data_IF_289717308495
#
_entry.id   IF_289717308495
#
_cell.length_a   1.000
_cell.length_b   1.000
_cell.length_c   1.000
_cell.angle_alpha   90.00
_cell.angle_beta   90.00
_cell.angle_gamma   90.00
#
_symmetry.space_group_name_H-M   'P 1'
#
loop_
_entity.id
_entity.type
_entity.pdbx_description
1 polymer ?
#
# COMPACT_ATOMS: atom_id res chain seq x y z
N UNK A 1 18.20 -32.16 -7.30
CA UNK A 1 17.63 -32.92 -8.06
C UNK A 1 18.36 -33.41 -9.37
N UNK A 2 18.14 -32.48 -10.17
CA UNK A 2 18.64 -32.38 -11.48
C UNK A 2 20.38 -32.87 -11.75
N UNK A 3 21.19 -32.76 -11.07
CA UNK A 3 22.15 -33.37 -10.56
C UNK A 3 22.24 -34.85 -10.73
N UNK A 4 21.58 -35.44 -9.45
CA UNK A 4 22.00 -37.09 -9.36
C UNK A 4 20.97 -37.93 -10.45
N UNK A 5 20.09 -36.71 -11.52
CA UNK A 5 19.27 -37.28 -12.19
C UNK A 5 20.76 -37.64 -13.42
N UNK A 6 21.29 -36.68 -13.58
CA UNK A 6 22.21 -36.61 -14.84
C UNK A 6 23.66 -36.80 -14.85
N UNK A 7 23.98 -36.63 -13.30
CA UNK A 7 25.15 -37.07 -13.59
C UNK A 7 25.63 -38.44 -12.44
N UNK A 8 24.66 -39.07 -11.51
CA UNK A 8 24.51 -40.27 -11.17
C UNK A 8 23.72 -41.15 -11.70
N UNK A 9 22.72 -40.93 -12.53
CA UNK A 9 21.62 -41.79 -13.11
C UNK A 9 19.91 -42.34 -12.14
N UNK A 10 19.81 -41.33 -11.19
CA UNK A 10 19.08 -41.57 -10.53
C UNK A 10 17.39 -41.41 -11.39
N UNK A 11 16.61 -42.16 -11.02
CA UNK A 11 15.18 -41.94 -11.66
C UNK A 11 14.89 -40.47 -10.26
N UNK A 12 13.51 -40.32 -11.59
CA UNK A 12 13.13 -38.91 -10.31
C UNK A 12 12.24 -39.33 -9.01
N UNK A 13 12.06 -40.46 -9.06
CA UNK A 13 11.67 -40.92 -7.56
C UNK A 13 12.89 -41.51 -6.81
N UNK A 14 13.87 -41.82 -6.36
CA UNK A 14 15.32 -41.55 -6.33
C UNK A 14 15.50 -40.61 -5.78
N UNK A 15 15.86 -39.24 -6.74
CA UNK A 15 16.17 -37.90 -6.61
C UNK A 15 15.32 -37.59 -6.01
N UNK A 16 13.85 -37.42 -5.49
CA UNK A 16 13.06 -36.90 -4.66
C UNK A 16 13.16 -37.33 -3.54
N UNK A 17 13.39 -39.04 -3.10
CA UNK A 17 14.07 -39.42 -1.79
C UNK A 17 15.03 -39.26 -1.29
N UNK A 18 16.54 -38.63 -2.36
CA UNK A 18 17.54 -38.12 -1.83
C UNK A 18 16.98 -36.56 -1.39
N UNK A 19 16.19 -35.53 -1.78
CA UNK A 19 15.86 -34.07 -1.66
C UNK A 19 15.22 -34.23 -0.49
N UNK A 20 14.40 -35.38 -0.03
CA UNK A 20 13.86 -35.12 1.21
C UNK A 20 14.65 -36.05 2.22
N UNK A 21 15.52 -36.59 2.10
CA UNK A 21 16.80 -36.97 2.99
C UNK A 21 17.78 -35.97 3.51
N UNK A 22 18.38 -34.96 2.34
CA UNK A 22 18.73 -33.81 2.81
C UNK A 22 17.87 -32.77 3.43
N UNK A 23 16.61 -32.60 3.53
CA UNK A 23 16.18 -31.92 3.98
C UNK A 23 15.73 -32.57 5.70
N UNK A 24 15.91 -33.50 5.79
CA UNK A 24 15.48 -34.31 7.33
C UNK A 24 17.33 -34.70 7.63
N UNK A 25 18.10 -34.41 7.02
CA UNK A 25 19.04 -34.50 7.31
C UNK A 25 20.08 -33.65 8.96
N UNK A 26 19.57 -32.39 8.68
CA UNK A 26 19.72 -32.09 10.17
C UNK A 26 19.15 -32.48 11.55
N UNK A 27 18.61 -32.85 11.57
CA UNK A 27 17.46 -33.62 12.53
C UNK A 27 18.13 -35.66 13.07
N UNK A 28 18.29 -35.87 11.75
CA UNK A 28 18.72 -37.54 12.05
C UNK A 28 20.07 -38.05 11.26
N UNK A 29 20.53 -37.35 10.95
CA UNK A 29 21.20 -37.78 9.75
C UNK A 29 20.93 -38.85 8.61
N UNK A 30 21.71 -39.31 7.69
CA UNK A 30 21.18 -40.55 6.82
C UNK A 30 21.42 -39.57 5.38
N UNK A 31 22.05 -38.96 4.81
CA UNK A 31 22.37 -39.16 3.33
C UNK A 31 23.79 -39.41 3.26
N UNK A 32 24.54 -40.43 3.87
CA UNK A 32 25.79 -41.08 3.63
C UNK A 32 25.32 -42.22 2.98
N UNK A 33 23.84 -42.79 3.70
CA UNK A 33 23.55 -44.25 2.42
C UNK A 33 23.44 -43.61 0.94
N UNK A 34 23.21 -42.81 0.34
CA UNK A 34 23.64 -42.38 -0.96
C UNK A 34 24.67 -41.90 -1.37
N UNK A 35 26.01 -41.88 -0.93
CA UNK A 35 27.35 -41.96 -0.99
C UNK A 35 27.71 -43.03 -2.23
N UNK A 36 27.59 -43.94 -2.01
CA UNK A 36 27.86 -45.01 -3.19
C UNK A 36 27.34 -45.04 -4.31
N UNK A 37 25.77 -44.49 -3.91
CA UNK A 37 24.52 -44.65 -5.03
C UNK A 37 25.17 -43.37 -6.15
N UNK A 38 25.56 -42.29 -5.47
CA UNK A 38 25.74 -41.21 -6.43
C UNK A 38 27.68 -41.19 -6.98
N UNK A 39 28.58 -41.75 -6.24
CA UNK A 39 29.96 -42.01 -6.34
C UNK A 39 29.63 -42.68 -7.74
N UNK A 40 29.20 -43.99 -7.71
CA UNK A 40 29.33 -44.93 -8.53
C UNK A 40 28.60 -44.70 -9.62
N UNK A 41 27.37 -44.03 -9.51
CA UNK A 41 26.32 -43.86 -11.02
C UNK A 41 27.08 -42.72 -11.57
N UNK A 42 28.17 -42.30 -10.80
CA UNK A 42 29.14 -40.85 -11.73
C UNK A 42 30.30 -41.56 -12.49
N UNK A 43 30.87 -42.87 -11.91
CA UNK A 43 32.04 -43.60 -11.89
C UNK A 43 31.37 -44.22 -13.37
N UNK A 44 30.18 -45.09 -13.44
CA UNK A 44 29.88 -45.75 -14.63
C UNK A 44 29.16 -44.93 -15.41
N UNK A 45 29.33 -44.10 -15.53
CA UNK A 45 29.82 -42.73 -16.63
C UNK A 45 30.66 -41.88 -16.59
N UNK A 46 32.04 -42.35 -16.46
CA UNK A 46 32.95 -41.79 -16.86
C UNK A 46 33.45 -40.61 -16.23
N UNK A 47 33.20 -40.27 -15.13
CA UNK A 47 33.49 -39.07 -13.73
C UNK A 47 35.03 -40.00 -13.02
N UNK A 48 35.54 -38.68 -12.91
CA UNK A 48 36.84 -39.23 -11.99
C UNK A 48 36.07 -39.45 -10.42
N UNK A 49 36.70 -40.07 -9.74
CA UNK A 49 36.42 -40.43 -7.88
C UNK A 49 36.36 -38.96 -7.36
N UNK A 50 37.23 -38.47 -7.66
CA UNK A 50 37.99 -36.79 -6.89
C UNK A 50 36.69 -35.95 -7.45
N UNK A 51 36.38 -35.90 -8.46
CA UNK A 51 35.07 -35.36 -8.91
C UNK A 51 33.94 -35.42 -8.29
N UNK A 52 33.43 -36.98 -8.06
CA UNK A 52 32.25 -37.38 -7.95
C UNK A 52 32.06 -37.54 -6.16
N UNK A 53 33.20 -37.29 -5.66
CA UNK A 53 33.36 -37.05 -4.22
C UNK A 53 33.24 -35.62 -3.41
N UNK A 54 33.75 -34.88 -4.60
CA UNK A 54 33.51 -33.23 -4.35
C UNK A 54 31.76 -32.93 -4.57
N UNK A 55 31.50 -33.47 -5.58
CA UNK A 55 29.94 -33.13 -5.79
C UNK A 55 29.08 -33.57 -4.77
N UNK A 56 29.12 -34.92 -4.11
CA UNK A 56 28.48 -35.27 -2.95
C UNK A 56 28.39 -34.65 -1.75
N UNK A 57 29.83 -33.82 -1.55
CA UNK A 57 30.10 -33.11 -0.65
C UNK A 57 29.32 -31.55 -0.56
N UNK A 58 29.47 -30.96 -1.97
CA UNK A 58 28.54 -29.67 -2.67
C UNK A 58 26.89 -30.63 -2.12
N UNK A 59 26.43 -31.27 -2.37
CA UNK A 59 25.48 -31.51 -2.12
C UNK A 59 24.71 -31.83 -0.81
N UNK A 60 25.48 -32.16 0.09
CA UNK A 60 25.38 -32.36 1.32
C UNK A 60 25.74 -31.18 2.46
N UNK A 61 26.31 -30.00 1.79
CA UNK A 61 26.03 -28.51 1.91
C UNK A 61 24.74 -27.59 1.47
N UNK A 62 24.08 -28.51 -0.07
CA UNK A 62 22.76 -27.90 -0.35
C UNK A 62 21.81 -28.16 0.28
N UNK A 63 22.04 -28.95 1.18
CA UNK A 63 20.60 -29.47 2.20
C UNK A 63 20.26 -28.40 3.14
N UNK A 64 21.51 -27.87 3.71
CA UNK A 64 21.41 -26.24 4.46
C UNK A 64 20.47 -25.28 3.62
N UNK A 65 20.43 -24.90 2.57
CA UNK A 65 20.31 -23.76 2.05
C UNK A 65 19.35 -23.73 0.34
N UNK A 66 19.26 -25.10 0.05
CA UNK A 66 18.25 -25.33 -1.10
C UNK A 66 16.90 -25.50 -0.78
N UNK A 67 16.34 -23.88 -1.93
CA UNK A 67 14.92 -24.04 -1.86
C UNK A 67 14.32 -24.41 -2.78
N UNK A 68 12.94 -24.22 -2.73
CA UNK A 68 12.24 -24.79 -3.72
C UNK A 68 11.73 -24.32 -5.09
N UNK A 69 12.50 -24.81 -5.98
CA UNK A 69 11.97 -23.42 -7.41
C UNK A 69 10.68 -23.34 -7.71
N UNK A 70 9.75 -24.22 -7.46
CA UNK A 70 8.37 -23.88 -7.56
C UNK A 70 7.67 -23.05 -6.68
N UNK A 71 8.43 -22.83 -5.66
CA UNK A 71 7.93 -21.75 -4.67
C UNK A 71 8.59 -20.37 -4.90
N UNK A 72 9.90 -20.55 -5.25
CA UNK A 72 10.25 -19.23 -5.57
C UNK A 72 9.60 -18.88 -7.01
N UNK A 73 9.79 -19.60 -7.96
CA UNK A 73 9.09 -18.97 -8.83
C UNK A 73 7.81 -18.58 -9.19
N UNK A 74 6.69 -19.27 -8.38
CA UNK A 74 5.31 -18.59 -8.16
C UNK A 74 5.07 -17.14 -7.01
N UNK A 75 6.28 -17.24 -6.42
CA UNK A 75 6.40 -15.76 -5.77
C UNK A 75 7.17 -14.87 -6.69
N UNK A 76 8.08 -15.07 -7.44
CA UNK A 76 9.00 -14.26 -8.33
C UNK A 76 7.59 -14.05 -9.72
N UNK A 77 7.08 -14.57 -10.03
CA UNK A 77 5.61 -14.05 -10.58
C UNK A 77 5.15 -12.97 -10.55
N UNK A 78 4.43 -12.83 -9.05
CA UNK A 78 3.93 -11.78 -8.47
C UNK A 78 4.99 -10.80 -7.55
N UNK A 79 6.23 -10.71 -7.89
CA UNK A 79 6.99 -9.51 -7.81
C UNK A 79 7.30 -8.93 -8.98
N UNK A 80 7.44 -9.61 -9.98
CA UNK A 80 7.75 -9.04 -11.10
C UNK A 80 6.63 -8.40 -11.89
N UNK A 81 5.21 -8.95 -11.69
CA UNK A 81 4.07 -8.35 -11.89
C UNK A 81 3.77 -7.00 -11.14
N UNK A 82 4.20 -6.75 -10.22
CA UNK A 82 4.00 -5.47 -9.25
C UNK A 82 5.46 -4.73 -9.80
N UNK A 83 6.36 -5.33 -9.82
CA UNK A 83 7.38 -4.29 -10.18
C UNK A 83 7.33 -3.65 -11.33
N UNK A 84 6.56 -4.40 -12.39
CA UNK A 84 6.24 -3.94 -13.57
C UNK A 84 5.37 -2.73 -13.72
N UNK A 85 4.00 -3.30 -12.66
CA UNK A 85 3.25 -2.01 -12.20
C UNK A 85 3.84 -0.69 -12.11
N UNK A 86 5.00 -0.66 -10.93
CA UNK A 86 4.99 0.36 -10.27
C UNK A 86 6.35 0.86 -11.20
N UNK A 87 6.84 0.48 -12.04
CA UNK A 87 7.87 0.73 -13.02
C UNK A 87 6.71 1.87 -14.12
N UNK A 88 6.17 0.74 -14.46
CA UNK A 88 5.00 1.67 -16.20
C UNK A 88 4.24 2.06 -15.81
N UNK A 89 3.12 1.88 -14.99
CA UNK A 89 2.19 2.64 -14.41
C UNK A 89 1.89 2.65 -12.71
N UNK A 90 3.19 3.77 -11.83
CA UNK A 90 2.95 3.92 -10.72
C UNK A 90 2.07 4.27 -9.88
N UNK A 91 1.12 5.01 -10.94
CA UNK A 91 0.07 5.97 -10.94
C UNK A 91 -1.47 4.94 -10.14
N UNK A 92 -1.12 3.80 -10.91
CA UNK A 92 -2.54 2.99 -10.55
C UNK A 92 -1.89 1.80 -9.78
N UNK A 93 -0.56 1.59 -9.58
CA UNK A 93 0.10 1.09 -8.48
C UNK A 93 -0.31 1.69 -6.91
N UNK A 94 0.08 2.85 -7.03
CA UNK A 94 -0.28 3.84 -6.20
C UNK A 94 -1.40 3.45 -5.56
N UNK A 95 -2.79 4.16 -6.50
CA UNK A 95 -3.75 3.65 -6.37
C UNK A 95 -4.34 2.84 -5.01
N UNK A 96 -3.94 1.43 -6.21
CA UNK A 96 -3.96 0.15 -5.88
C UNK A 96 -3.87 -0.10 -4.38
N UNK A 97 -2.55 0.02 -3.98
CA UNK A 97 -2.06 0.13 -2.24
C UNK A 97 -2.55 1.00 -1.98
N UNK A 98 -2.86 2.06 -1.77
CA UNK A 98 -3.59 3.23 -1.00
C UNK A 98 -5.14 2.32 -0.52
N UNK A 99 -6.09 1.58 -1.49
CA UNK A 99 -6.99 1.37 -1.75
C UNK A 99 -7.24 0.01 -1.15
N UNK A 100 -5.91 -0.71 -0.69
CA UNK A 100 -5.87 -2.25 -0.16
C UNK A 100 -5.03 -1.96 1.14
N UNK A 101 -5.15 -0.97 1.97
CA UNK A 101 -5.08 -0.93 2.93
C UNK A 101 -6.02 -1.68 4.45
N UNK A 102 -5.41 -1.92 5.29
CA UNK A 102 -4.35 -1.58 6.48
C UNK A 102 -3.31 -3.12 5.42
N UNK A 103 -2.29 -3.16 4.83
CA UNK A 103 -1.30 -3.85 4.81
C UNK A 103 0.00 -4.20 5.35
N UNK A 104 -0.02 -3.81 6.65
CA UNK A 104 0.85 -4.16 7.55
C UNK A 104 2.60 -3.99 7.59
N UNK A 105 2.98 -3.17 5.91
CA UNK A 105 4.17 -3.23 5.79
C UNK A 105 4.51 -1.45 5.84
N UNK A 106 3.59 -0.98 4.77
CA UNK A 106 4.06 0.57 4.66
C UNK A 106 2.69 1.14 5.25
N UNK A 107 3.03 2.33 5.49
CA UNK A 107 1.81 3.82 5.97
C UNK A 107 1.77 4.13 4.41
N UNK A 108 0.40 4.48 4.40
CA UNK A 108 -0.61 5.41 3.33
C UNK A 108 0.88 6.53 3.27
N UNK A 109 1.28 7.59 3.65
CA UNK A 109 2.23 8.69 3.96
C UNK A 109 3.48 7.73 3.34
N UNK A 110 4.11 7.01 3.53
CA UNK A 110 5.26 6.41 3.27
C UNK A 110 5.34 5.95 1.38
N UNK A 111 3.85 5.50 1.56
CA UNK A 111 3.63 5.25 0.06
C UNK A 111 3.73 6.64 -0.94
N UNK A 112 2.59 7.22 -0.69
CA UNK A 112 2.54 8.62 -1.41
C UNK A 112 3.60 9.45 -1.74
N UNK A 113 4.30 9.50 -0.34
CA UNK A 113 5.96 10.12 -0.54
C UNK A 113 6.71 9.64 -1.01
N UNK A 114 7.09 8.01 -1.26
CA UNK A 114 7.63 7.37 -2.65
C UNK A 114 7.24 7.65 -3.85
N UNK A 115 5.71 7.47 -3.98
CA UNK A 115 4.85 7.92 -5.71
C UNK A 115 5.41 8.91 -5.70
N UNK A 116 5.99 10.44 -5.11
CA UNK A 116 5.92 11.71 -5.36
C UNK A 116 7.82 11.71 -5.27
N UNK A 117 8.46 11.18 -4.90
CA UNK A 117 10.09 10.94 -5.57
C UNK A 117 9.96 9.72 -6.79
N UNK A 118 9.48 9.75 -6.86
CA UNK A 118 9.12 8.81 -8.10
C UNK A 118 8.39 9.35 -9.44
N UNK A 119 8.01 10.79 -9.06
CA UNK A 119 7.12 11.93 -10.05
C UNK A 119 5.95 11.93 -10.75
N UNK A 120 4.97 11.14 -9.68
CA UNK A 120 3.60 10.63 -9.21
C UNK A 120 3.45 11.87 -8.69
N UNK A 121 2.27 12.82 -9.82
CA UNK A 121 1.49 13.73 -9.42
C UNK A 121 0.36 13.29 -8.38
N UNK A 122 0.68 13.61 -6.69
CA UNK A 122 -0.48 13.22 -5.75
C UNK A 122 -1.52 14.39 -5.24
N UNK A 123 -3.07 14.63 -5.68
CA UNK A 123 -3.35 15.10 -5.03
C UNK A 123 -4.30 15.17 -4.60
N UNK A 124 -4.01 16.16 -3.01
CA UNK A 124 -5.13 15.86 -1.77
C UNK A 124 -6.15 15.49 -1.72
N UNK A 125 -7.12 15.20 -0.40
CA UNK A 125 -8.10 15.05 -0.66
C UNK A 125 -9.20 16.49 -0.79
N UNK A 126 -10.00 16.29 -1.32
CA UNK A 126 -10.90 17.17 -1.46
C UNK A 126 -12.41 16.80 -1.45
N UNK A 127 -13.25 17.50 -0.82
CA UNK A 127 -14.82 16.64 -0.57
C UNK A 127 -15.50 17.41 -1.65
N UNK A 128 -14.87 18.57 -2.90
CA UNK A 128 -15.58 18.90 -3.76
C UNK A 128 -15.28 17.72 -4.72
N UNK A 129 -14.44 17.02 -4.59
CA UNK A 129 -14.02 16.15 -5.94
C UNK A 129 -13.54 14.57 -5.67
N UNK A 130 -12.81 14.30 -4.18
CA UNK A 130 -12.69 13.37 -3.60
C UNK A 130 -13.72 12.17 -3.77
N UNK A 131 -13.93 10.82 -3.99
CA UNK A 131 -14.65 9.76 -3.25
C UNK A 131 -14.09 9.54 -2.01
N UNK A 132 -14.52 8.03 -1.46
CA UNK A 132 -14.08 7.25 -0.41
C UNK A 132 -12.38 6.59 -1.28
N UNK A 133 -12.99 6.28 -2.38
CA UNK A 133 -11.57 5.72 -2.74
C UNK A 133 -10.21 6.90 -3.10
N UNK A 134 -9.28 6.31 -3.44
CA UNK A 134 -7.97 7.30 -4.25
C UNK A 134 -8.44 6.65 -5.57
N UNK A 135 -8.06 7.66 -6.71
CA UNK A 135 -8.42 7.50 -8.05
C UNK A 135 -7.60 8.19 -8.63
N UNK A 136 -7.36 7.76 -9.87
CA UNK A 136 -6.81 8.58 -11.18
C UNK A 136 -7.38 9.41 -11.35
N UNK A 137 -6.99 10.51 -11.84
CA UNK A 137 -7.69 11.64 -12.29
C UNK A 137 -6.57 12.25 -13.26
N UNK A 138 -7.17 12.56 -14.75
CA UNK A 138 -6.65 12.82 -15.75
C UNK A 138 -6.54 14.49 -15.71
N UNK A 139 -5.55 15.05 -15.54
CA UNK A 139 -5.27 16.40 -15.54
C UNK A 139 -5.23 17.38 -16.78
N UNK A 140 -5.84 18.38 -17.65
CA UNK A 140 -5.69 18.76 -19.12
C UNK A 140 -3.92 19.06 -18.71
N UNK A 141 -3.43 19.09 -20.32
CA UNK A 141 -2.10 19.06 -20.43
C UNK A 141 -0.85 18.22 -19.91
N UNK A 142 -1.24 16.85 -18.92
CA UNK A 142 -0.72 16.00 -18.63
C UNK A 142 -0.85 14.36 -19.63
N UNK A 143 0.23 13.95 -20.13
CA UNK A 143 0.14 12.69 -20.76
C UNK A 143 -0.27 11.38 -19.45
N UNK A 144 0.54 11.93 -18.34
CA UNK A 144 0.01 10.72 -17.46
C UNK A 144 -0.89 10.76 -16.51
N UNK A 145 -1.87 10.23 -15.96
CA UNK A 145 -3.09 10.47 -14.66
C UNK A 145 -2.37 11.19 -13.47
N UNK A 146 -3.11 12.11 -12.51
CA UNK A 146 -2.43 12.33 -10.91
C UNK A 146 -3.58 11.08 -10.42
N UNK A 147 -3.07 10.84 -9.00
CA UNK A 147 -3.18 10.10 -7.75
C UNK A 147 -4.08 11.29 -7.25
N UNK A 148 -5.75 11.39 -7.18
CA UNK A 148 -6.17 11.93 -6.47
C UNK A 148 -6.46 10.87 -4.92
N UNK A 149 -6.37 11.55 -4.11
CA UNK A 149 -6.40 11.03 -2.42
C UNK A 149 -8.04 10.90 -2.01
N UNK A 150 -8.14 9.29 -1.62
CA UNK A 150 -9.97 9.64 -1.14
C UNK A 150 -10.10 9.66 0.66
N UNK A 151 -10.88 9.97 0.66
CA UNK A 151 -12.02 10.36 1.96
C UNK A 151 -11.62 8.65 2.99
N UNK A 152 -10.97 7.81 2.47
CA UNK A 152 -10.96 6.56 3.06
C UNK A 152 -9.81 6.69 4.33
N UNK A 153 -8.69 7.43 3.39
CA UNK A 153 -7.13 7.99 4.34
C UNK A 153 -7.40 8.80 5.52
N UNK A 154 -8.59 9.51 5.24
CA UNK A 154 -9.02 9.85 6.48
C UNK A 154 -9.39 9.59 7.77
N UNK A 155 -8.16 9.70 8.83
CA UNK A 155 -8.33 9.01 10.50
C UNK A 155 -9.40 9.76 11.37
N UNK A 156 -10.38 8.86 11.46
CA UNK A 156 -11.39 9.19 12.48
C UNK A 156 -12.98 9.99 11.43
N UNK A 157 -13.08 9.55 10.84
CA UNK A 157 -14.24 9.82 9.55
C UNK A 157 -14.92 8.87 10.19
N UNK A 158 -16.93 9.25 10.04
CA UNK A 158 -17.67 8.62 10.34
C UNK A 158 -17.91 7.22 9.06
N UNK A 159 -18.48 6.52 9.50
CA UNK A 159 -19.01 5.19 8.12
C UNK A 159 -20.27 6.35 7.42
N UNK A 160 -20.35 5.95 6.44
CA UNK A 160 -21.16 6.76 5.80
C UNK A 160 -21.12 8.17 5.41
N UNK A 161 -20.38 9.03 6.24
CA UNK A 161 -20.30 10.33 5.92
C UNK A 161 -19.48 11.06 4.75
N UNK A 162 -18.75 9.97 4.21
CA UNK A 162 -17.49 10.49 2.22
C UNK A 162 -18.83 9.92 1.88
N UNK A 163 -20.29 8.85 1.94
CA UNK A 163 -21.01 8.65 0.98
C UNK A 163 -22.19 9.79 1.36
N UNK A 164 -22.50 10.24 1.84
CA UNK A 164 -23.40 11.56 2.32
C UNK A 164 -22.61 12.69 1.18
N UNK A 165 -21.36 12.99 1.45
CA UNK A 165 -20.95 13.99 0.80
C UNK A 165 -21.09 13.88 -0.89
N UNK A 166 -20.54 12.47 -1.21
CA UNK A 166 -20.73 12.12 -2.39
C UNK A 166 -22.01 12.31 -3.11
N UNK A 167 -23.19 11.72 -2.42
CA UNK A 167 -24.64 11.77 -3.26
C UNK A 167 -24.79 13.06 -2.84
N UNK A 168 -24.64 14.28 -2.05
CA UNK A 168 -25.07 15.72 -2.06
C UNK A 168 -24.27 16.48 -2.98
N UNK A 169 -23.17 15.90 -3.40
CA UNK A 169 -22.03 16.53 -4.50
C UNK A 169 -22.64 16.08 -5.91
N UNK A 170 -23.14 14.98 -5.57
CA UNK A 170 -23.60 14.68 -7.24
C UNK A 170 -25.03 15.33 -7.84
N UNK A 171 -25.70 15.91 -6.69
CA UNK A 171 -26.46 17.09 -7.16
C UNK A 171 -25.81 18.38 -7.69
N UNK A 172 -25.41 19.12 -7.03
CA UNK A 172 -24.94 20.50 -6.77
C UNK A 172 -23.53 20.52 -6.08
N UNK A 173 -22.51 20.97 -6.52
CA UNK A 173 -21.12 21.40 -5.61
C UNK A 173 -21.83 22.60 -4.30
N UNK A 174 -20.47 22.50 -3.40
CA UNK A 174 -20.69 23.31 -2.05
C UNK A 174 -20.00 24.74 -2.35
N UNK A 175 -21.23 25.45 -1.92
CA UNK A 175 -20.59 26.72 -2.10
C UNK A 175 -19.71 27.10 -0.99
N UNK A 176 -19.99 26.85 0.55
CA UNK A 176 -19.52 26.88 2.03
C UNK A 176 -19.86 25.69 2.64
N UNK A 177 -18.98 26.11 3.59
CA UNK A 177 -18.71 24.88 4.83
C UNK A 177 -19.90 24.34 4.89
N UNK A 178 -20.58 25.40 6.04
CA UNK A 178 -22.37 25.51 6.40
C UNK A 178 -22.94 25.13 5.17
N UNK A 179 -22.88 25.20 3.88
CA UNK A 179 -23.75 24.20 2.46
C UNK A 179 -23.21 23.07 2.93
N UNK A 180 -22.14 22.19 2.84
CA UNK A 180 -21.32 21.08 2.81
C UNK A 180 -22.00 20.36 4.28
N UNK A 181 -22.05 20.87 5.65
CA UNK A 181 -22.51 20.46 6.82
C UNK A 181 -24.29 20.48 6.74
N UNK A 182 -25.06 21.02 6.24
CA UNK A 182 -25.96 21.04 6.35
C UNK A 182 -26.80 19.93 5.52
N UNK A 183 -26.21 20.18 4.12
CA UNK A 183 -26.67 19.26 2.88
C UNK A 183 -26.20 17.55 3.30
N UNK A 184 -25.01 17.02 3.86
CA UNK A 184 -24.69 16.36 3.91
C UNK A 184 -24.82 15.67 5.25
N UNK A 185 -25.47 16.36 6.24
CA UNK A 185 -25.73 16.10 7.08
C UNK A 185 -24.79 15.39 8.37
N UNK A 186 -23.65 16.56 8.57
CA UNK A 186 -21.90 16.60 8.63
C UNK A 186 -22.12 17.22 10.08
N UNK A 187 -21.71 16.81 11.23
CA UNK A 187 -21.30 16.91 12.74
C UNK A 187 -20.26 17.59 12.57
N UNK A 188 -20.15 18.43 13.88
CA UNK A 188 -18.70 19.11 14.34
C UNK A 188 -17.61 18.08 14.14
N UNK A 189 -18.03 17.24 14.75
CA UNK A 189 -16.88 15.59 14.67
C UNK A 189 -16.62 15.83 12.91
N UNK A 190 -17.45 15.24 12.05
CA UNK A 190 -17.20 15.06 10.76
C UNK A 190 -16.18 16.61 9.96
N UNK A 191 -16.65 17.86 10.37
CA UNK A 191 -16.04 19.06 9.86
C UNK A 191 -14.59 19.11 10.14
N UNK A 192 -14.65 18.83 11.58
CA UNK A 192 -12.75 19.07 12.02
C UNK A 192 -11.96 17.51 11.23
N UNK A 193 -13.05 16.50 11.21
CA UNK A 193 -11.68 15.83 10.49
C UNK A 193 -11.23 16.02 9.25
N UNK A 194 -12.39 17.16 8.72
CA UNK A 194 -11.97 16.77 6.92
C UNK A 194 -11.38 18.71 6.94
N UNK A 195 -11.25 19.38 8.07
CA UNK A 195 -11.13 20.21 8.08
C UNK A 195 -9.35 20.15 8.40
N UNK A 196 -9.09 19.34 9.83
CA UNK A 196 -7.79 18.94 10.14
C UNK A 196 -6.78 18.16 8.70
N UNK A 197 -7.74 17.25 8.20
CA UNK A 197 -7.33 17.13 6.34
C UNK A 197 -7.05 17.83 5.45
N UNK A 198 -7.49 19.22 5.66
CA UNK A 198 -7.51 20.11 4.79
C UNK A 198 -8.26 19.64 3.37
N UNK A 199 -9.85 19.19 3.56
CA UNK A 199 -10.41 18.66 2.80
C UNK A 199 -11.18 19.57 2.14
N UNK A 200 -11.34 20.63 3.16
CA UNK A 200 -12.18 21.70 2.77
C UNK A 200 -11.94 22.76 1.89
N UNK A 201 -10.57 22.88 1.70
CA UNK A 201 -9.66 24.02 0.94
C UNK A 201 -10.19 24.50 -0.06
N UNK A 202 -10.99 23.99 -0.79
CA UNK A 202 -11.69 24.05 -2.23
C UNK A 202 -13.41 25.30 -1.93
N UNK A 203 -13.52 24.93 -0.59
CA UNK A 203 -14.98 25.48 0.05
C UNK A 203 -14.26 27.12 0.81
N UNK A 204 -13.55 26.13 1.73
CA UNK A 204 -13.25 27.44 2.84
C UNK A 204 -11.68 28.04 2.22
N UNK A 205 -11.47 28.15 1.48
CA UNK A 205 -10.37 28.84 0.97
C UNK A 205 -8.56 27.92 1.01
N UNK A 206 -8.49 28.24 2.79
CA UNK A 206 -7.44 27.51 3.37
C UNK A 206 -7.82 26.75 4.91
N UNK A 207 -6.93 25.88 5.57
CA UNK A 207 -7.30 25.09 6.21
C UNK A 207 -7.40 26.02 8.03
N UNK A 208 -6.79 27.15 7.86
CA UNK A 208 -7.46 28.27 9.41
C UNK A 208 -8.67 28.05 9.26
N UNK A 209 -9.04 29.08 8.09
CA UNK A 209 -10.83 29.46 7.92
C UNK A 209 -11.36 28.40 7.83
N UNK A 210 -11.05 26.87 7.12
CA UNK A 210 -11.92 25.87 7.41
C UNK A 210 -12.07 25.39 8.85
N UNK A 211 -10.89 25.24 9.98
CA UNK A 211 -11.68 24.79 11.03
C UNK A 211 -12.57 26.40 11.46
N UNK A 212 -11.83 27.35 11.36
CA UNK A 212 -12.63 28.44 11.92
C UNK A 212 -14.45 28.39 11.33
N UNK A 213 -14.63 27.78 10.37
CA UNK A 213 -15.85 27.89 9.53
C UNK A 213 -16.44 26.42 10.10
N UNK A 214 -15.90 25.26 10.28
CA UNK A 214 -16.21 24.44 10.64
C UNK A 214 -16.90 23.78 12.34
N UNK A 215 -16.38 25.27 13.09
CA UNK A 215 -17.07 25.51 14.59
C UNK A 215 -17.98 25.92 14.66
N UNK A 216 -18.51 27.22 13.61
CA UNK A 216 -19.63 28.08 13.41
C UNK A 216 -20.91 26.68 12.42
N UNK A 217 -20.25 26.02 11.72
CA UNK A 217 -21.18 25.29 10.35
C UNK A 217 -22.08 24.48 11.33
N UNK A 218 -21.67 23.92 12.79
CA UNK A 218 -22.74 23.50 13.21
C UNK A 218 -23.29 24.41 14.70
N UNK A 219 -24.26 24.63 14.29
CA UNK A 219 -24.70 25.45 15.48
C UNK A 219 -25.03 24.37 16.70
N UNK A 220 -25.22 24.82 18.02
CA UNK A 220 -25.22 23.87 19.41
C UNK A 220 -26.65 24.22 19.26
N UNK A 221 -26.84 22.96 19.27
CA UNK A 221 -28.74 22.14 19.59
C UNK A 221 -29.29 23.32 20.67
N UNK A 222 -28.53 23.92 21.72
CA UNK A 222 -29.24 24.90 23.16
C UNK A 222 -29.91 25.83 22.39
N UNK A 223 -31.09 26.34 23.97
CA UNK A 223 -31.86 27.13 23.16
C UNK A 223 -31.89 28.84 22.93
N UNK A 224 -30.33 28.65 22.78
CA UNK A 224 -29.55 30.12 21.74
C UNK A 224 -29.71 30.01 20.27
N UNK A 225 -29.65 28.64 20.01
CA UNK A 225 -29.59 28.42 18.53
C UNK A 225 -30.60 29.59 17.13
N UNK A 226 -31.37 30.01 18.17
CA UNK A 226 -32.03 31.22 17.31
C UNK A 226 -31.28 32.30 17.40
N UNK A 227 -30.37 32.75 17.42
CA UNK A 227 -29.39 33.95 17.70
C UNK A 227 -28.45 33.94 16.53
N UNK A 228 -29.02 33.63 15.49
CA UNK A 228 -27.65 34.11 14.20
C UNK A 228 -27.12 35.71 14.78
N UNK A 229 -25.61 34.92 15.59
CA UNK A 229 -24.74 35.86 15.92
C UNK A 229 -23.63 36.24 14.21
N UNK A 230 -23.94 37.04 13.89
CA UNK A 230 -23.16 37.48 12.74
C UNK A 230 -21.38 38.07 13.40
N UNK A 231 -20.98 37.41 13.40
CA UNK A 231 -19.78 37.55 14.06
C UNK A 231 -18.81 38.06 12.61
N UNK A 232 -17.82 39.41 13.05
CA UNK A 232 -17.06 39.95 12.18
C UNK A 232 -15.78 38.25 12.31
N UNK A 233 -15.88 37.99 10.84
CA UNK A 233 -14.92 36.38 10.62
C UNK A 233 -13.45 37.71 10.62
N UNK A 234 -12.82 36.75 11.67
CA UNK A 234 -11.33 37.66 11.78
C UNK A 234 -10.37 37.16 10.85
N UNK A 235 -9.67 37.96 10.23
CA UNK A 235 -8.90 37.98 9.00
C UNK A 235 -7.66 36.77 9.69
N UNK A 236 -8.13 35.22 9.58
CA UNK A 236 -7.13 34.60 9.96
C UNK A 236 -5.87 34.36 8.39
N UNK A 237 -4.15 34.58 8.58
CA UNK A 237 -3.46 34.77 8.07
C UNK A 237 -3.53 33.19 7.45
N UNK A 238 -2.89 32.53 6.13
CA UNK A 238 -2.78 31.28 6.01
C UNK A 238 -2.05 30.58 6.80
N UNK A 239 -1.87 29.57 6.96
CA UNK A 239 -0.64 28.33 7.74
C UNK A 239 0.51 28.19 6.65
N UNK A 240 1.76 28.46 7.25
CA UNK A 240 2.91 27.81 6.06
C UNK A 240 2.73 26.92 5.72
N UNK A 241 3.47 26.31 4.95
CA UNK A 241 3.84 24.59 4.16
C UNK A 241 4.22 24.00 4.97
N UNK A 242 5.38 23.95 5.92
CA UNK A 242 5.37 23.30 6.85
C UNK A 242 4.78 22.88 8.19
N UNK A 243 3.79 23.55 8.57
CA UNK A 243 2.53 23.40 9.15
C UNK A 243 1.85 22.40 8.42
N UNK A 244 1.26 22.78 7.29
CA UNK A 244 0.63 22.15 6.91
C UNK A 244 0.97 20.16 6.21
N UNK A 245 2.64 20.22 6.03
CA UNK A 245 2.77 18.68 6.04
C UNK A 245 2.28 17.81 7.32
N UNK A 246 2.86 18.70 8.46
CA UNK A 246 2.52 18.20 9.54
C UNK A 246 1.65 17.77 10.44
N UNK A 247 0.58 18.74 9.81
CA UNK A 247 -0.86 17.89 10.19
C UNK A 247 -1.49 17.04 9.07
N UNK A 248 -0.95 17.73 7.76
CA UNK A 248 -1.83 16.53 7.03
C UNK A 248 -1.11 14.84 7.22
N UNK A 249 0.49 14.73 7.36
CA UNK A 249 0.67 13.59 8.25
C UNK A 249 0.08 13.07 9.92
N UNK A 250 -0.88 14.01 10.54
CA UNK A 250 -1.07 13.22 11.93
C UNK A 250 -2.52 12.83 11.34
N UNK A 251 -3.51 13.71 10.67
CA UNK A 251 -4.96 13.45 10.10
C UNK A 251 -5.06 12.07 9.29
N UNK A 252 -4.19 11.79 8.37
CA UNK A 252 -3.68 10.40 7.46
C UNK A 252 -4.15 9.00 8.64
N UNK A 253 -4.19 8.07 8.52
CA UNK A 253 -4.67 6.69 9.28
C UNK A 253 -3.03 5.91 9.02
N UNK A 254 -2.67 5.50 9.79
CA UNK A 254 -1.54 4.33 10.12
C UNK A 254 -2.02 2.88 9.78
#
# INVERSE_FOLDING_TARGET
>A
MQVAILAAGFTAGEADALRRAMAAWKRKGGLEKYYDRIVNGMLERGYDQGFADGIFEQIKGFGEYGFPESHAASFALLVYASSWLKCHEPEAFLAAMLNSQPMGFYSPSQLVQDAQRHGVNVLPVDVAVSGWDSALVRLADNDRPAVRLGMSLLRGMKDGAAERIENTRAVRLFETVADLARRAQLDRKDLHVLADANALASVAGNRREALWQSVAAVPDKDMLAIAAIEDETPELGAPTEAHDIVVDYRSVSH
#
